data_IF_509518432873
#
_entry.id   IF_509518432873
#
_cell.length_a   1.000
_cell.length_b   1.000
_cell.length_c   1.000
_cell.angle_alpha   90.00
_cell.angle_beta   90.00
_cell.angle_gamma   90.00
#
_symmetry.space_group_name_H-M   'P 1'
#
loop_
_entity.id
_entity.type
_entity.pdbx_description
1 polymer ?
#
# COMPACT_ATOMS: atom_id res chain seq x y z
N UNK A 1 -17.40 8.05 14.79
CA UNK A 1 -17.49 6.59 14.59
C UNK A 1 -17.42 6.62 13.43
N UNK A 2 -16.27 5.08 12.82
CA UNK A 2 -16.02 5.33 11.16
C UNK A 2 -17.14 4.91 10.46
N UNK A 3 -18.56 3.72 10.95
CA UNK A 3 -19.40 3.54 9.85
C UNK A 3 -20.38 5.20 9.54
N UNK A 4 -20.29 5.77 10.29
CA UNK A 4 -20.76 7.33 9.72
C UNK A 4 -19.98 8.01 8.50
N UNK A 5 -18.23 8.26 9.34
CA UNK A 5 -17.57 9.22 8.52
C UNK A 5 -17.40 8.20 7.03
N UNK A 6 -17.77 6.98 7.28
CA UNK A 6 -17.68 5.88 5.50
C UNK A 6 -18.75 6.51 5.16
N UNK A 7 -20.13 6.48 5.49
CA UNK A 7 -21.84 6.63 4.61
C UNK A 7 -21.20 8.10 4.36
N UNK A 8 -21.22 8.99 5.21
CA UNK A 8 -20.88 10.55 4.71
C UNK A 8 -20.20 10.54 3.70
N UNK A 9 -19.59 10.08 3.39
CA UNK A 9 -18.45 10.48 2.35
C UNK A 9 -18.48 9.65 0.96
N UNK A 10 -18.74 8.39 0.98
CA UNK A 10 -18.74 7.48 -0.20
C UNK A 10 -20.15 6.67 -0.19
N UNK A 11 -21.02 7.20 0.79
CA UNK A 11 -22.27 6.38 0.35
C UNK A 11 -23.24 5.53 2.01
N UNK A 12 -24.22 5.70 1.88
CA UNK A 12 -25.20 4.78 2.79
C UNK A 12 -24.72 3.62 3.02
N UNK A 13 -24.66 2.99 2.00
CA UNK A 13 -24.43 1.33 1.87
C UNK A 13 -23.38 0.89 2.77
N UNK A 14 -22.62 1.66 3.21
CA UNK A 14 -21.71 1.08 4.37
C UNK A 14 -22.19 1.25 5.79
N UNK A 15 -22.81 2.05 5.86
CA UNK A 15 -23.45 2.39 7.65
C UNK A 15 -23.94 0.53 8.25
N UNK A 16 -23.71 -0.57 7.75
CA UNK A 16 -24.24 -1.07 8.16
C UNK A 16 -22.79 -2.07 7.85
N UNK A 17 -22.10 -2.06 7.49
CA UNK A 17 -20.52 -2.48 7.78
C UNK A 17 -20.04 -2.96 8.50
N UNK A 18 -19.39 -4.18 9.02
CA UNK A 18 -19.10 -4.58 10.27
C UNK A 18 -17.27 -3.81 10.12
N UNK A 19 -16.88 -2.96 11.02
CA UNK A 19 -15.85 -1.86 10.84
C UNK A 19 -15.10 -1.71 11.84
N UNK A 20 -14.10 -2.23 12.57
CA UNK A 20 -12.95 -2.06 13.52
C UNK A 20 -13.90 -0.56 14.66
N UNK A 21 -14.11 -1.64 16.18
CA UNK A 21 -14.30 -0.61 17.24
C UNK A 21 -13.05 0.83 17.04
N UNK A 22 -11.93 0.11 17.00
CA UNK A 22 -10.68 1.35 17.08
C UNK A 22 -9.78 0.81 15.71
N UNK A 23 -8.75 1.64 15.28
CA UNK A 23 -8.36 1.29 13.94
C UNK A 23 -7.83 2.46 13.86
N UNK A 24 -6.78 2.42 12.63
CA UNK A 24 -6.16 3.84 12.11
C UNK A 24 -7.32 3.80 10.63
N UNK A 25 -7.41 5.49 10.07
CA UNK A 25 -7.84 5.03 9.05
C UNK A 25 -7.17 5.89 8.16
N UNK A 26 -7.44 5.24 6.68
CA UNK A 26 -6.35 5.85 5.83
C UNK A 26 -7.52 6.31 4.45
N UNK A 27 -7.15 7.46 4.16
CA UNK A 27 -8.24 7.93 2.83
C UNK A 27 -7.23 7.86 1.63
N UNK A 28 -8.50 7.20 0.77
CA UNK A 28 -8.41 6.58 -0.45
C UNK A 28 -8.92 7.75 -1.70
N UNK A 29 -7.65 8.16 -2.18
CA UNK A 29 -7.95 9.26 -2.86
C UNK A 29 -7.75 9.20 -4.12
N UNK A 30 -8.05 9.88 -5.51
CA UNK A 30 -7.98 10.16 -6.85
C UNK A 30 -6.58 11.07 -6.53
N UNK A 31 -6.09 10.76 -7.99
CA UNK A 31 -4.92 12.05 -8.63
C UNK A 31 -5.73 13.99 -8.72
N UNK A 32 -6.61 14.11 -8.28
CA UNK A 32 -7.18 15.45 -7.78
C UNK A 32 -7.43 15.37 -6.26
N UNK A 33 -7.24 14.52 -5.65
CA UNK A 33 -7.48 14.67 -3.78
C UNK A 33 -8.88 14.36 -3.58
N UNK A 34 -9.84 13.61 -4.60
CA UNK A 34 -10.89 13.47 -4.02
C UNK A 34 -10.95 12.48 -3.36
N UNK A 35 -11.57 12.44 -2.12
CA UNK A 35 -11.55 11.07 -1.36
C UNK A 35 -12.37 10.13 -2.08
N UNK A 36 -12.14 8.86 -2.42
CA UNK A 36 -13.00 7.62 -3.22
C UNK A 36 -13.34 6.62 -2.39
N UNK A 37 -12.34 6.57 -1.12
CA UNK A 37 -12.25 5.05 -0.33
C UNK A 37 -11.79 5.62 1.00
N UNK A 38 -12.02 4.49 1.93
CA UNK A 38 -11.22 4.46 3.18
C UNK A 38 -10.63 2.48 3.52
N UNK A 39 -9.67 2.70 3.68
CA UNK A 39 -9.02 1.63 4.53
C UNK A 39 -8.88 1.54 5.93
N UNK A 40 -9.79 1.07 6.65
CA UNK A 40 -9.33 1.04 8.10
C UNK A 40 -8.57 -0.48 8.54
N UNK A 41 -7.22 0.03 9.30
CA UNK A 41 -6.71 -1.10 9.81
C UNK A 41 -6.69 -0.98 11.53
N UNK A 42 -7.77 -2.08 11.82
CA UNK A 42 -7.97 -2.50 13.45
C UNK A 42 -6.76 -2.19 14.36
N UNK A 43 -6.52 -1.71 15.31
CA UNK A 43 -5.38 -1.99 16.12
C UNK A 43 -5.94 -3.11 17.54
N UNK A 44 -7.03 -3.69 17.63
CA UNK A 44 -8.12 -4.13 18.34
C UNK A 44 -7.05 -5.82 18.07
N UNK A 45 -6.61 -5.84 19.51
CA UNK A 45 -5.65 -7.39 19.76
C UNK A 45 -6.99 -8.60 19.21
N UNK A 46 -6.30 -9.72 19.04
CA UNK A 46 -7.04 -10.93 18.72
C UNK A 46 -8.00 -10.82 17.73
N UNK A 47 -8.20 -10.27 16.40
CA UNK A 47 -9.30 -10.52 15.98
C UNK A 47 -8.47 -11.24 14.91
N UNK A 48 -9.65 -11.92 13.62
CA UNK A 48 -9.09 -12.49 12.48
C UNK A 48 -8.32 -11.73 11.47
N UNK A 49 -7.45 -12.51 10.89
CA UNK A 49 -6.42 -11.63 9.79
C UNK A 49 -7.79 -11.04 9.19
N UNK A 50 -8.27 -11.72 8.63
CA UNK A 50 -9.47 -11.14 7.18
C UNK A 50 -10.31 -9.78 8.23
N UNK A 51 -10.55 -9.78 9.02
CA UNK A 51 -10.99 -8.33 9.85
C UNK A 51 -9.81 -7.53 10.17
N UNK A 52 -8.59 -7.54 9.97
CA UNK A 52 -8.02 -6.41 10.61
C UNK A 52 -7.43 -5.37 9.18
N UNK A 53 -8.12 -5.28 8.06
CA UNK A 53 -8.62 -4.75 7.03
C UNK A 53 -9.22 -4.92 6.55
N UNK A 54 -10.10 -3.03 6.49
CA UNK A 54 -11.32 -3.28 5.77
C UNK A 54 -11.24 -2.30 4.82
N UNK A 55 -11.67 -2.16 3.74
CA UNK A 55 -11.53 -1.09 2.52
C UNK A 55 -12.86 -1.09 2.42
N UNK A 56 -13.41 0.23 1.92
CA UNK A 56 -14.52 0.87 1.87
C UNK A 56 -14.37 1.98 0.41
N UNK A 57 -15.04 1.55 -0.82
CA UNK A 57 -14.37 2.48 -1.85
C UNK A 57 -15.62 2.36 -2.47
N UNK A 58 -15.51 3.60 -3.48
CA UNK A 58 -16.62 3.28 -4.82
C UNK A 58 -15.84 3.24 -5.59
N UNK A 59 -15.10 2.68 -6.13
CA UNK A 59 -14.38 2.39 -7.16
C UNK A 59 -13.23 1.40 -6.89
N UNK A 60 -12.69 0.91 -7.89
CA UNK A 60 -11.45 -0.31 -7.71
C UNK A 60 -10.42 0.43 -7.84
N UNK A 61 -10.00 1.67 -8.38
CA UNK A 61 -8.98 2.38 -8.51
C UNK A 61 -8.74 3.49 -8.01
N UNK A 62 -7.88 3.31 -6.29
CA UNK A 62 -7.62 4.30 -5.83
C UNK A 62 -6.08 3.97 -5.40
N UNK A 63 -5.75 4.97 -4.42
CA UNK A 63 -4.52 5.05 -4.02
C UNK A 63 -4.16 5.94 -2.61
N UNK A 64 -3.30 5.70 -1.81
CA UNK A 64 -3.10 6.30 -0.40
C UNK A 64 -2.00 7.25 -1.04
N UNK A 65 -2.06 8.93 -0.80
CA UNK A 65 -0.87 9.59 -0.60
C UNK A 65 -1.41 9.93 -2.46
N UNK A 66 -1.77 9.26 -3.31
CA UNK A 66 -2.19 10.32 -4.37
C UNK A 66 -1.91 11.18 -5.03
N UNK A 67 -2.77 12.17 -3.94
CA UNK A 67 -2.73 13.63 -4.48
C UNK A 67 -1.18 14.47 -4.33
N UNK A 68 -0.47 13.69 -3.24
CA UNK A 68 0.71 14.18 -2.64
C UNK A 68 2.11 14.34 -3.56
N UNK A 69 2.12 13.64 -4.83
CA UNK A 69 3.20 12.51 -5.12
C UNK A 69 3.69 13.92 -6.42
N UNK A 70 4.98 13.71 -6.18
CA UNK A 70 6.42 14.42 -6.75
C UNK A 70 6.65 13.98 -7.99
N UNK A 71 5.69 14.04 -9.10
CA UNK A 71 6.42 13.23 -10.69
C UNK A 71 7.57 13.58 -11.26
N UNK A 72 8.19 14.46 -10.66
CA UNK A 72 9.77 15.18 -11.02
C UNK A 72 10.60 13.93 -10.73
N UNK A 73 10.21 13.04 -9.28
CA UNK A 73 11.01 12.07 -8.48
C UNK A 73 10.51 10.44 -8.42
N UNK A 74 11.50 9.80 -8.43
CA UNK A 74 10.91 8.42 -8.15
C UNK A 74 10.32 7.76 -7.77
N UNK A 75 8.27 7.32 -8.01
CA UNK A 75 7.34 7.10 -7.36
C UNK A 75 7.26 5.42 -6.55
N UNK A 76 7.47 4.84 -5.60
CA UNK A 76 7.31 3.86 -4.84
C UNK A 76 6.17 3.49 -4.93
N UNK A 77 5.82 2.52 -5.84
CA UNK A 77 4.17 1.92 -5.63
C UNK A 77 4.78 0.54 -4.77
N UNK A 78 3.64 0.66 -3.72
CA UNK A 78 3.66 -0.38 -2.79
C UNK A 78 1.96 -1.01 -2.59
N UNK A 79 1.58 -2.30 -1.82
CA UNK A 79 1.00 -2.84 -1.34
C UNK A 79 -0.29 -2.46 -0.39
N UNK A 80 0.89 -1.60 0.58
CA UNK A 80 0.05 -1.45 1.82
C UNK A 80 0.36 -0.03 2.43
N UNK A 81 -0.70 0.93 2.90
CA UNK A 81 -0.57 2.04 3.32
C UNK A 81 0.33 1.91 4.35
N UNK A 82 0.56 1.05 5.31
CA UNK A 82 1.35 1.01 6.98
C UNK A 82 2.89 1.09 5.93
N UNK A 83 3.40 0.56 5.00
CA UNK A 83 4.74 0.18 4.24
C UNK A 83 4.63 1.80 3.52
N UNK A 84 3.57 2.31 2.65
CA UNK A 84 4.25 3.87 2.23
C UNK A 84 4.35 4.84 3.09
N UNK A 85 3.60 4.34 4.40
CA UNK A 85 4.21 5.61 5.67
C UNK A 85 5.72 6.17 5.91
N UNK A 86 6.50 4.77 5.25
CA UNK A 86 7.99 5.07 5.90
C UNK A 86 8.65 5.15 4.46
N UNK A 87 8.10 5.46 2.78
CA UNK A 87 8.74 5.50 2.05
C UNK A 87 7.96 6.62 1.60
N UNK A 88 9.40 7.75 1.23
CA UNK A 88 9.27 9.13 0.49
C UNK A 88 8.46 8.80 -0.88
N UNK A 89 7.59 10.06 -1.38
CA UNK A 89 7.06 9.89 -2.62
C UNK A 89 6.58 8.18 -3.15
N UNK A 90 5.96 7.77 -2.32
CA UNK A 90 4.73 6.45 -2.56
C UNK A 90 3.23 6.57 -2.48
N UNK A 91 2.93 5.25 -3.02
CA UNK A 91 1.74 5.46 -2.86
C UNK A 91 1.34 3.90 -2.45
N UNK A 92 0.27 3.53 -2.08
CA UNK A 92 -0.75 2.21 -1.50
C UNK A 92 -1.73 2.09 -2.67
N UNK A 93 -0.98 1.05 -3.12
CA UNK A 93 -2.22 0.60 -3.97
C UNK A 93 -3.37 -0.63 -3.92
N UNK A 94 -3.22 -0.98 -2.42
CA UNK A 94 -3.99 -2.08 -1.94
C UNK A 94 -4.05 -3.40 -2.44
N UNK A 95 -3.26 -4.19 -3.24
CA UNK A 95 -3.74 -5.25 -3.57
C UNK A 95 -2.14 -5.43 -4.39
N UNK A 96 -1.83 -6.35 -4.37
CA UNK A 96 -0.43 -7.32 -4.51
C UNK A 96 -0.45 -7.25 -5.97
N UNK A 97 -1.40 -6.74 -6.97
CA UNK A 97 -1.58 -6.37 -8.28
C UNK A 97 -0.66 -5.01 -9.13
N UNK A 98 0.73 -4.52 -8.14
CA UNK A 98 0.98 -3.61 -8.46
C UNK A 98 1.37 -2.99 -9.82
N UNK A 99 1.75 -3.96 -10.42
CA UNK A 99 1.70 -3.62 -12.51
C UNK A 99 0.48 -3.03 -12.78
N UNK A 100 -0.68 -2.75 -12.42
CA UNK A 100 -1.46 -2.16 -12.76
C UNK A 100 -1.90 -0.97 -12.85
N UNK A 101 -0.77 -0.36 -11.55
CA UNK A 101 -0.99 1.10 -11.22
C UNK A 101 0.35 1.42 -11.88
N UNK A 102 -0.07 2.41 -12.98
CA UNK A 102 1.78 2.89 -13.61
C UNK A 102 1.18 4.51 -13.61
N UNK A 103 1.29 5.20 -12.88
CA UNK A 103 0.65 7.11 -13.29
C UNK A 103 1.94 7.39 -14.22
N UNK A 104 3.33 6.56 -14.32
CA UNK A 104 4.61 7.80 -14.99
C UNK A 104 5.43 6.74 -15.36
N UNK A 105 6.04 7.06 -16.13
CA UNK A 105 7.60 6.21 -16.26
C UNK A 105 8.73 5.97 -14.81
N UNK A 106 7.93 7.22 -14.20
CA UNK A 106 8.97 7.00 -12.98
C UNK A 106 8.39 6.15 -11.87
N UNK A 107 7.78 5.24 -11.73
CA UNK A 107 7.30 4.17 -11.17
C UNK A 107 8.43 3.31 -10.69
N UNK A 108 8.75 3.10 -9.96
CA UNK A 108 9.60 1.65 -9.06
C UNK A 108 8.50 0.91 -7.88
N UNK A 109 8.61 -0.61 -8.65
CA UNK A 109 8.06 -0.96 -7.56
C UNK A 109 8.35 -1.91 -6.66
N UNK A 110 8.03 -2.25 -5.38
CA UNK A 110 8.32 -2.78 -3.97
C UNK A 110 7.36 -3.15 -3.69
N UNK A 111 8.02 -5.13 -3.88
CA UNK A 111 6.96 -5.88 -3.73
C UNK A 111 7.22 -6.48 -2.19
N UNK A 112 6.53 -7.21 -1.45
CA UNK A 112 6.64 -8.18 -0.23
C UNK A 112 8.22 -9.01 -0.50
N UNK A 113 8.91 -9.27 0.28
CA UNK A 113 10.28 -9.89 0.40
C UNK A 113 9.77 -11.10 0.80
N UNK A 114 8.57 -12.37 -0.40
CA UNK A 114 8.53 -13.41 -0.21
C UNK A 114 8.47 -13.92 -1.06
N UNK A 115 10.41 -14.68 -1.14
CA UNK A 115 10.62 -15.31 -2.17
C UNK A 115 9.75 -16.92 -2.11
N UNK A 116 9.62 -17.43 -1.10
CA UNK A 116 8.85 -18.62 -1.80
C UNK A 116 6.82 -18.61 -1.59
N UNK A 117 6.95 -17.30 -1.63
CA UNK A 117 5.28 -16.80 -2.52
C UNK A 117 5.33 -16.93 -3.74
N UNK A 118 4.53 -17.85 -4.23
CA UNK A 118 4.86 -18.28 -5.68
C UNK A 118 3.76 -17.01 -6.22
N UNK A 119 2.69 -16.39 -5.34
CA UNK A 119 2.30 -15.22 -6.11
C UNK A 119 2.91 -13.58 -6.02
N UNK A 120 3.36 -14.14 -5.34
CA UNK A 120 4.69 -12.65 -5.06
C UNK A 120 5.80 -12.67 -6.33
N UNK A 121 5.86 -14.46 -6.38
CA UNK A 121 6.83 -14.44 -7.55
C UNK A 121 6.52 -13.58 -8.81
N UNK A 122 5.23 -14.09 -9.37
CA UNK A 122 4.56 -13.88 -10.04
C UNK A 122 4.29 -12.70 -10.78
N UNK A 123 3.84 -12.21 -9.47
CA UNK A 123 3.64 -10.41 -9.46
C UNK A 123 4.94 -9.45 -10.21
N UNK A 124 6.10 -9.64 -9.36
CA UNK A 124 7.68 -9.94 -9.53
C UNK A 124 8.08 -9.80 -10.91
N UNK A 125 7.93 -10.63 -11.66
CA UNK A 125 7.96 -11.38 -13.08
C UNK A 125 6.82 -10.70 -14.16
N UNK A 126 5.79 -10.33 -13.64
CA UNK A 126 4.83 -9.08 -14.08
C UNK A 126 4.87 -8.00 -14.52
N UNK A 127 5.90 -7.61 -13.49
CA UNK A 127 6.13 -6.39 -13.35
C UNK A 127 7.57 -6.39 -14.68
N UNK A 128 8.35 -6.97 -14.48
CA UNK A 128 9.83 -7.58 -15.43
C UNK A 128 9.48 -7.06 -16.40
N UNK A 129 8.55 -8.50 -17.05
CA UNK A 129 7.91 -7.99 -18.25
C UNK A 129 7.30 -7.48 -18.89
N UNK A 130 7.20 -6.48 -18.20
CA UNK A 130 6.65 -5.01 -18.74
C UNK A 130 7.52 -3.88 -18.63
N UNK A 131 8.63 -4.20 -18.08
CA UNK A 131 10.11 -3.42 -18.29
C UNK A 131 9.95 -2.18 -16.96
N UNK A 132 9.08 -2.76 -16.20
CA UNK A 132 9.38 -2.38 -14.82
C UNK A 132 9.85 -1.75 -14.35
N UNK A 133 10.53 -0.97 -13.48
CA UNK A 133 11.60 -1.44 -12.10
C UNK A 133 10.89 -2.08 -11.08
N UNK A 134 11.72 -2.59 -10.33
CA UNK A 134 11.46 -3.41 -8.96
C UNK A 134 12.36 -3.27 -8.28
N UNK A 135 12.07 -2.88 -6.69
CA UNK A 135 13.17 -3.02 -6.17
C UNK A 135 13.20 -4.87 -5.41
N UNK A 136 13.97 -5.00 -5.46
CA UNK A 136 14.63 -6.24 -4.25
C UNK A 136 15.34 -5.80 -3.51
N UNK A 137 15.07 -6.46 -2.17
CA UNK A 137 15.96 -6.66 -0.59
C UNK A 137 16.87 -7.05 -1.03
N UNK A 138 17.64 -6.77 -0.24
CA UNK A 138 19.31 -8.03 0.47
C UNK A 138 18.21 -8.82 1.18
N UNK A 139 18.97 -10.28 0.78
CA UNK A 139 18.72 -11.88 1.53
C UNK A 139 17.87 -11.71 2.74
N UNK A 140 18.57 -10.92 3.56
CA UNK A 140 18.44 -10.64 5.42
C UNK A 140 17.30 -10.46 5.69
N UNK A 141 16.88 -9.31 4.75
CA UNK A 141 15.05 -9.17 4.80
C UNK A 141 14.36 -9.93 4.68
N UNK A 142 14.36 -11.27 3.69
CA UNK A 142 13.44 -12.58 3.46
C UNK A 142 12.45 -12.72 4.01
N UNK A 143 11.15 -12.53 3.65
CA UNK A 143 10.02 -12.75 4.38
C UNK A 143 9.75 -11.31 5.12
N UNK A 144 10.31 -10.04 5.12
CA UNK A 144 9.79 -8.51 5.97
C UNK A 144 8.98 -7.76 4.69
N UNK A 145 8.30 -7.21 5.29
CA UNK A 145 7.32 -5.98 4.64
C UNK A 145 8.34 -4.94 5.32
N UNK A 146 8.44 -3.48 4.14
CA UNK A 146 8.53 -2.29 4.84
C UNK A 146 8.41 -2.25 6.67
N UNK A 147 7.77 -2.01 6.94
CA UNK A 147 6.89 -2.42 8.08
C UNK A 147 7.70 -2.90 9.34
N UNK A 148 8.50 -4.22 8.62
CA UNK A 148 8.80 -4.90 9.45
C UNK A 148 10.58 -4.76 9.52
N UNK A 149 10.67 -4.23 8.52
CA UNK A 149 12.26 -3.73 8.16
C UNK A 149 12.67 -2.44 9.24
N UNK A 150 11.69 -1.60 8.94
CA UNK A 150 11.80 -0.33 9.77
C UNK A 150 11.45 -0.88 11.39
N UNK A 151 10.32 -1.63 11.89
CA UNK A 151 10.53 -2.41 13.19
C UNK A 151 11.82 -3.07 13.68
N UNK A 152 12.96 -3.57 12.71
CA UNK A 152 13.80 -3.91 13.12
C UNK A 152 14.85 -3.32 12.97
N UNK A 153 14.89 -2.00 13.04
CA UNK A 153 15.72 -0.63 13.72
C UNK A 153 16.50 -0.15 12.47
N UNK A 154 15.90 -0.25 11.28
CA UNK A 154 16.50 0.56 9.73
C UNK A 154 15.74 1.54 9.74
N UNK A 155 16.35 2.87 10.16
CA UNK A 155 15.86 4.36 10.11
C UNK A 155 15.11 4.70 8.56
N UNK A 156 13.80 5.12 8.69
CA UNK A 156 13.21 5.19 7.59
C UNK A 156 13.88 5.91 6.21
N UNK A 157 14.82 6.87 6.73
CA UNK A 157 15.77 7.75 5.62
C UNK A 157 16.78 6.59 5.22
N UNK A 158 17.19 5.47 5.44
CA UNK A 158 17.91 4.75 5.06
C UNK A 158 17.34 3.46 4.42
N UNK A 159 16.26 3.26 4.34
CA UNK A 159 15.32 2.38 3.69
C UNK A 159 15.82 2.05 1.97
N UNK A 160 15.93 3.21 1.31
CA UNK A 160 16.41 3.81 -0.02
C UNK A 160 17.71 3.54 -0.68
N UNK A 161 18.31 3.14 0.29
CA UNK A 161 19.94 2.82 0.98
C UNK A 161 20.14 0.86 0.78
N UNK A 162 18.97 0.60 0.99
CA UNK A 162 18.97 -0.93 0.93
C UNK A 162 18.33 -1.82 -0.88
N UNK A 163 17.38 -0.68 -1.23
CA UNK A 163 16.68 -1.57 -2.34
C UNK A 163 18.35 -1.57 -3.68
N UNK A 164 17.65 -2.65 -4.19
CA UNK A 164 18.57 -3.09 -5.76
C UNK A 164 17.53 -2.95 -6.74
N UNK A 165 17.70 -2.10 -7.51
CA UNK A 165 16.71 -1.91 -8.39
C UNK A 165 17.22 -2.60 -9.93
N UNK A 166 16.26 -3.18 -10.18
CA UNK A 166 16.26 -4.63 -11.51
C UNK A 166 15.14 -4.07 -12.45
#
# INVERSE_FOLDING_TARGET
NFPELVAETIGEKYLNTKLPKEGIIFELKELDGKVTGYQIRSIEKNIPKAQRFVICSINDEHGYFYDTLDYTKPIYVIEGCTDALFLNNSIAVLSSMLWKIHPTDNCVYVNDQEPRNSSVCKQIEKCISLGYPVVLLPREYENMDINDIVNSGIPPKELETLFQTH
#
